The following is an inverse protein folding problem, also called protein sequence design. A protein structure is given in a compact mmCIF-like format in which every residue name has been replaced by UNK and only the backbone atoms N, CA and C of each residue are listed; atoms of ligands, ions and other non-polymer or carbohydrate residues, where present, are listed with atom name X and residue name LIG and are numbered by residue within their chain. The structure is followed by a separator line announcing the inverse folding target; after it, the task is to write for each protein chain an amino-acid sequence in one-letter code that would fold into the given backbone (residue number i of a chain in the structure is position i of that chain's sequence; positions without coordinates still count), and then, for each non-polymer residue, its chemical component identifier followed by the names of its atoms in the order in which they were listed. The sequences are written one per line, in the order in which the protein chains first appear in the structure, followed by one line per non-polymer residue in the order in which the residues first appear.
data_IF_992515206445
#
_entry.id   IF_992515206445
#
_cell.length_a   1.000
_cell.length_b   1.000
_cell.length_c   1.000
_cell.angle_alpha   90.00
_cell.angle_beta   90.00
_cell.angle_gamma   90.00
#
_symmetry.space_group_name_H-M   'P 1'
#
loop_
_entity.id
_entity.type
_entity.pdbx_description
1 polymer ?
#
# COMPACT_ATOMS: atom_id res chain seq x y z
N UNK A 1 -21.98 -6.18 -16.62
CA UNK A 1 -21.97 -7.21 -15.32
C UNK A 1 -21.06 -6.38 -14.53
N UNK A 2 -21.13 -6.67 -12.95
CA UNK A 2 -20.62 -5.54 -12.33
C UNK A 2 -19.12 -6.66 -11.77
N UNK A 3 -18.01 -6.45 -11.98
CA UNK A 3 -16.62 -6.61 -11.79
C UNK A 3 -16.15 -6.14 -10.34
N UNK A 4 -15.66 -7.14 -9.45
CA UNK A 4 -15.62 -6.74 -8.39
C UNK A 4 -13.91 -6.50 -8.32
N UNK A 5 -12.77 -6.87 -9.15
CA UNK A 5 -11.70 -6.40 -9.63
C UNK A 5 -11.69 -5.13 -10.24
N UNK A 6 -12.14 -4.61 -10.83
CA UNK A 6 -12.74 -3.01 -11.69
C UNK A 6 -13.02 -2.26 -10.37
N UNK A 7 -14.10 -2.50 -9.45
CA UNK A 7 -14.58 -1.62 -8.72
C UNK A 7 -13.45 -1.35 -7.69
N UNK A 8 -12.41 -2.17 -7.03
CA UNK A 8 -11.54 -2.27 -6.23
C UNK A 8 -10.15 -1.60 -6.63
N UNK A 9 -9.90 -1.76 -8.04
CA UNK A 9 -9.07 -1.15 -8.59
C UNK A 9 -9.47 0.79 -8.69
N UNK A 10 -10.42 0.72 -9.12
CA UNK A 10 -11.10 2.13 -9.08
C UNK A 10 -11.05 2.90 -7.83
N UNK A 11 -11.31 2.00 -6.49
CA UNK A 11 -11.71 2.44 -5.42
C UNK A 11 -9.97 2.49 -4.52
N UNK A 12 -8.75 2.32 -5.11
CA UNK A 12 -8.14 1.96 -4.91
C UNK A 12 -6.99 3.52 -5.83
N UNK A 13 -7.35 3.62 -7.27
CA UNK A 13 -7.04 5.09 -7.52
C UNK A 13 -7.62 6.06 -6.98
N UNK A 14 -8.84 5.72 -6.40
CA UNK A 14 -9.27 7.39 -5.79
C UNK A 14 -8.80 7.22 -4.51
N UNK A 15 -8.27 6.45 -3.55
CA UNK A 15 -7.93 6.55 -2.22
C UNK A 15 -6.01 6.96 -2.61
N UNK A 16 -5.64 6.91 -3.44
CA UNK A 16 -4.13 6.87 -4.17
C UNK A 16 -4.09 8.16 -4.10
N UNK A 17 -4.64 8.85 -5.27
CA UNK A 17 -5.18 10.06 -5.86
C UNK A 17 -5.04 10.92 -4.71
N UNK A 18 -6.26 10.70 -3.68
CA UNK A 18 -6.77 11.96 -2.59
C UNK A 18 -5.13 11.68 -1.22
N UNK A 19 -4.60 10.80 -1.48
CA UNK A 19 -3.32 10.28 -0.41
C UNK A 19 -2.37 11.90 -1.15
N UNK A 20 -2.26 11.42 -2.16
CA UNK A 20 -1.17 11.90 -3.29
C UNK A 20 -1.28 13.36 -3.10
N UNK A 21 -2.93 13.62 -3.72
CA UNK A 21 -3.13 15.39 -3.10
C UNK A 21 -2.28 16.31 -2.05
N UNK A 22 -3.14 15.09 -1.03
CA UNK A 22 -2.65 15.48 0.52
C UNK A 22 -1.22 15.69 0.74
N UNK A 23 -0.01 15.23 0.00
CA UNK A 23 1.33 15.54 -0.06
C UNK A 23 1.47 16.18 -0.50
N UNK A 24 1.17 16.57 -1.83
CA UNK A 24 1.51 17.96 -2.77
C UNK A 24 1.52 19.06 -2.27
N UNK A 25 0.35 18.96 -1.17
CA UNK A 25 -0.50 20.28 -0.94
C UNK A 25 0.43 20.72 0.64
N UNK A 26 1.00 19.73 1.29
CA UNK A 26 1.43 19.83 2.21
C UNK A 26 2.50 21.05 2.41
N UNK A 27 2.75 22.14 3.43
CA UNK A 27 3.66 22.73 3.77
C UNK A 27 4.73 21.85 3.42
N UNK A 28 6.16 22.56 2.88
CA UNK A 28 7.43 22.04 2.87
C UNK A 28 8.13 21.25 4.06
N UNK A 29 7.39 22.25 5.17
CA UNK A 29 8.17 21.72 6.64
C UNK A 29 7.52 20.80 7.02
N UNK A 30 6.21 20.29 6.96
CA UNK A 30 5.44 19.34 7.70
C UNK A 30 6.05 17.97 6.98
N UNK A 31 6.91 17.96 5.51
CA UNK A 31 7.01 16.75 5.15
C UNK A 31 7.64 16.10 6.08
N UNK A 32 8.21 16.99 7.11
CA UNK A 32 9.53 15.89 7.80
C UNK A 32 9.23 16.26 9.05
N UNK A 33 8.19 16.52 9.22
CA UNK A 33 7.62 16.74 10.65
C UNK A 33 6.95 15.67 11.15
N UNK A 34 7.64 15.21 12.84
CA UNK A 34 6.56 14.43 13.62
C UNK A 34 4.58 14.10 13.85
N UNK A 35 4.83 12.88 13.08
CA UNK A 35 3.21 12.69 13.56
C UNK A 35 3.07 11.62 14.58
N UNK A 36 4.08 11.41 15.70
CA UNK A 36 4.49 10.54 16.62
C UNK A 36 5.62 9.65 15.88
N UNK A 37 5.58 8.86 15.87
CA UNK A 37 7.25 7.95 15.20
C UNK A 37 7.03 8.01 14.12
N UNK A 38 6.30 8.75 13.38
CA UNK A 38 6.55 8.78 11.68
C UNK A 38 6.60 10.54 11.60
N UNK A 39 7.09 10.52 10.09
CA UNK A 39 6.73 11.55 9.33
C UNK A 39 5.92 10.99 8.11
N UNK A 40 5.49 12.74 7.28
CA UNK A 40 4.52 12.27 6.05
C UNK A 40 5.91 11.73 5.11
N UNK A 41 7.40 12.36 5.35
CA UNK A 41 7.97 11.41 4.43
C UNK A 41 8.09 9.67 4.37
N UNK A 42 7.93 9.24 6.22
CA UNK A 42 8.14 7.57 6.35
C UNK A 42 6.69 7.41 5.79
N UNK A 43 5.48 7.70 5.94
CA UNK A 43 4.25 7.35 5.47
C UNK A 43 4.43 7.21 3.98
N UNK A 44 5.17 8.11 3.16
CA UNK A 44 5.54 8.08 1.90
C UNK A 44 6.28 6.64 1.79
N UNK A 45 7.65 6.27 2.15
CA UNK A 45 8.86 5.50 1.89
C UNK A 45 7.58 3.80 2.17
N UNK A 46 7.00 4.25 3.14
CA UNK A 46 5.93 2.53 3.75
C UNK A 46 5.26 2.32 2.10
N UNK A 47 4.64 3.49 1.86
CA UNK A 47 3.54 3.06 0.51
C UNK A 47 4.66 2.66 -0.49
N UNK A 48 5.69 2.97 -1.07
CA UNK A 48 6.43 2.66 -1.99
C UNK A 48 6.95 1.34 -1.60
N UNK A 49 7.12 1.07 -0.60
CA UNK A 49 7.61 -0.28 -0.32
C UNK A 49 6.33 -1.33 -0.48
N UNK A 50 5.48 -1.04 0.33
CA UNK A 50 3.95 -2.08 0.60
C UNK A 50 3.44 -1.93 -1.15
N UNK A 51 3.50 -1.31 -2.05
CA UNK A 51 3.15 -1.64 -3.31
C UNK A 51 3.87 -2.46 -3.89
N UNK A 52 5.50 -2.57 -3.80
CA UNK A 52 6.37 -3.40 -3.87
C UNK A 52 6.00 -4.90 -3.74
N UNK A 53 6.01 -5.11 -2.61
CA UNK A 53 5.63 -5.98 -1.79
C UNK A 53 4.20 -6.90 -2.49
N UNK A 54 3.27 -6.06 -2.36
CA UNK A 54 2.01 -6.79 -2.87
C UNK A 54 2.19 -7.07 -4.10
N UNK A 55 2.63 -6.06 -4.48
CA UNK A 55 2.82 -7.02 -6.12
C UNK A 55 3.04 -8.65 -6.56
N UNK A 56 4.38 -8.43 -5.45
CA UNK A 56 5.11 -9.90 -5.30
C UNK A 56 4.48 -10.77 -4.61
N UNK A 57 3.80 -10.23 -3.30
CA UNK A 57 2.38 -11.20 -3.12
C UNK A 57 1.68 -11.65 -3.81
N UNK A 58 0.69 -11.02 -4.46
CA UNK A 58 -0.03 -10.93 -5.43
C UNK A 58 0.34 -12.59 -6.34
N UNK A 59 1.57 -12.18 -6.84
CA UNK A 59 2.10 -13.15 -7.37
C UNK A 59 2.28 -14.83 -7.34
N UNK A 60 3.04 -14.38 -6.00
CA UNK A 60 3.21 -15.68 -4.81
C UNK A 60 1.89 -16.35 -4.41
N UNK A 61 0.85 -15.35 -4.28
CA UNK A 61 -0.67 -16.41 -4.54
C UNK A 61 -0.91 -16.83 -5.68
N UNK A 62 -0.58 -16.31 -6.75
CA UNK A 62 -1.36 -16.99 -7.89
C UNK A 62 -0.34 -18.23 -8.17
N UNK A 63 0.67 -18.27 -7.91
CA UNK A 63 1.36 -19.85 -7.86
C UNK A 63 1.44 -20.74 -6.62
N UNK A 64 0.32 -20.30 -5.41
CA UNK A 64 -0.15 -21.15 -4.91
C UNK A 64 1.15 -21.34 -3.49
N UNK A 65 1.89 -20.33 -3.54
CA UNK A 65 3.28 -20.01 -2.91
C UNK A 65 2.60 -19.30 -1.75
N UNK A 66 2.86 -19.30 -0.29
CA UNK A 66 2.46 -18.55 0.56
C UNK A 66 3.52 -17.00 0.66
N UNK A 67 2.92 -15.87 0.62
CA UNK A 67 3.14 -14.86 0.42
C UNK A 67 4.61 -14.51 1.61
N UNK A 68 6.23 -14.29 1.10
CA UNK A 68 7.09 -14.13 2.04
C UNK A 68 6.86 -13.17 2.91
N UNK A 69 6.29 -12.23 2.99
CA UNK A 69 6.11 -11.01 4.35
C UNK A 69 5.18 -12.11 5.20
N UNK A 70 4.79 -12.96 4.94
CA UNK A 70 3.10 -13.32 5.98
C UNK A 70 4.19 -14.60 6.97
N UNK A 71 5.44 -14.45 6.59
CA UNK A 71 6.50 -15.36 7.55
C UNK A 71 6.96 -15.19 9.13
N UNK A 72 6.35 -13.59 9.41
CA UNK A 72 6.80 -13.32 10.57
C UNK A 72 6.24 -13.83 12.02
N UNK A 73 5.57 -14.14 11.64
CA UNK A 73 4.60 -15.59 12.39
C UNK A 73 4.04 -14.17 13.74
N UNK A 74 4.15 -12.89 14.04
CA UNK A 74 3.35 -11.87 14.79
C UNK A 74 2.17 -10.99 14.27
N UNK A 75 2.12 -11.19 12.88
CA UNK A 75 1.72 -10.56 12.08
C UNK A 75 1.35 -8.89 12.58
N UNK A 76 2.72 -8.76 12.99
CA UNK A 76 2.97 -7.49 13.67
C UNK A 76 4.25 -6.93 12.33
N UNK A 77 4.04 -6.39 11.03
CA UNK A 77 4.38 -5.90 10.10
C UNK A 77 5.30 -4.80 10.10
N UNK A 78 5.71 -4.56 11.73
CA UNK A 78 6.44 -3.76 12.29
C UNK A 78 8.41 -3.40 11.58
N UNK A 79 8.29 -4.66 11.52
CA UNK A 79 9.66 -4.55 11.04
C UNK A 79 10.11 -4.62 9.17
N UNK A 80 8.84 -5.19 8.73
CA UNK A 80 9.14 -4.75 7.67
C UNK A 80 8.76 -3.26 6.81
N UNK A 81 7.67 -2.49 7.80
CA UNK A 81 8.00 -1.36 7.71
C UNK A 81 9.29 -0.23 7.90
N UNK A 82 10.42 -0.95 8.80
CA UNK A 82 11.12 -0.22 8.99
C UNK A 82 12.14 -0.59 8.08
N UNK A 83 12.27 -1.86 7.68
CA UNK A 83 13.06 -1.95 5.98
C UNK A 83 12.70 -1.16 5.30
N UNK A 84 11.71 -0.42 5.18
CA UNK A 84 11.02 0.01 4.20
C UNK A 84 11.88 1.75 3.99
N UNK A 85 11.47 2.36 5.15
CA UNK A 85 12.25 3.77 5.54
C UNK A 85 13.74 3.24 5.24
N UNK A 86 14.27 2.59 5.59
CA UNK A 86 15.65 2.13 5.43
C UNK A 86 15.86 1.99 4.24
N UNK A 87 14.97 1.33 2.96
CA UNK A 87 15.21 1.09 1.33
C UNK A 87 15.22 2.86 0.87
N UNK A 88 14.57 3.33 1.16
CA UNK A 88 14.30 4.67 0.67
C UNK A 88 14.37 6.05 1.30
N UNK A 89 15.42 6.04 1.56
CA UNK A 89 16.16 7.36 2.78
C UNK A 89 15.93 8.43 2.20
N UNK A 90 15.18 9.06 1.22
CA UNK A 90 15.37 10.29 0.39
C UNK A 90 14.30 11.04 1.36
N UNK A 91 14.85 12.25 1.36
CA UNK A 91 13.86 13.21 2.14
C UNK A 91 13.31 14.30 0.81
N UNK A 92 13.57 14.24 -0.14
CA UNK A 92 13.19 14.94 -1.42
C UNK A 92 11.92 14.46 -1.50
N UNK A 93 10.97 15.28 -1.04
CA UNK A 93 9.15 14.76 -1.29
C UNK A 93 9.11 14.95 -3.02
N UNK A 94 9.08 15.18 -3.74
CA UNK A 94 9.05 14.74 -5.62
C UNK A 94 9.49 13.92 -5.82
N UNK A 95 10.60 13.39 -5.25
CA UNK A 95 11.92 11.53 -5.60
C UNK A 95 10.68 10.62 -4.96
N UNK A 96 9.61 10.90 -3.51
CA UNK A 96 9.29 9.73 -2.93
C UNK A 96 7.85 9.93 -3.81
N UNK A 97 7.22 11.34 -4.06
CA UNK A 97 6.05 10.86 -4.60
C UNK A 97 6.14 9.87 -6.22
N UNK A 98 7.49 10.78 -6.94
CA UNK A 98 7.60 9.69 -8.05
C UNK A 98 7.65 8.07 -8.10
N UNK A 99 8.16 7.76 -6.86
CA UNK A 99 8.56 6.34 -6.57
C UNK A 99 6.90 5.44 -6.12
N UNK A 100 6.31 6.07 -5.17
CA UNK A 100 5.03 5.78 -5.15
C UNK A 100 3.89 5.44 -6.24
N UNK A 101 3.97 7.01 -7.52
CA UNK A 101 3.24 6.68 -8.92
C UNK A 101 4.34 5.53 -9.52
N UNK A 102 5.32 5.63 -9.55
CA UNK A 102 5.87 4.10 -10.43
C UNK A 102 5.60 2.86 -9.35
N UNK A 103 5.69 3.00 -8.58
CA UNK A 103 4.92 1.35 -7.72
C UNK A 103 3.90 1.05 -7.97
N UNK A 104 2.90 2.41 -7.67
CA UNK A 104 1.56 2.18 -7.64
C UNK A 104 1.46 1.88 -8.98
N UNK A 105 1.99 2.42 -10.44
CA UNK A 105 1.23 2.10 -11.61
C UNK A 105 1.85 0.56 -11.98
N UNK A 106 2.56 0.23 -11.63
CA UNK A 106 3.69 -1.11 -11.78
C UNK A 106 2.46 -2.01 -11.17
N UNK A 107 2.05 -2.26 -9.69
CA UNK A 107 1.20 -3.33 -9.63
C UNK A 107 0.11 -2.72 -9.89
N UNK A 108 -0.81 -2.06 -10.14
CA UNK A 108 -1.93 -1.84 -11.01
C UNK A 108 -1.56 -2.52 -12.36
N UNK A 109 -0.84 -1.95 -13.33
CA UNK A 109 -0.85 -2.84 -14.37
C UNK A 109 -0.46 -4.23 -14.30
N UNK A 110 0.02 -5.04 -13.09
CA UNK A 110 -0.25 -6.62 -12.95
C UNK A 110 -1.25 -6.77 -12.34
N UNK A 111 -2.25 -6.12 -11.61
CA UNK A 111 -3.37 -6.56 -11.30
C UNK A 111 -4.35 -6.58 -12.09
N UNK A 112 -4.15 -5.85 -13.49
CA UNK A 112 -5.14 -5.82 -14.49
C UNK A 112 -5.02 -7.05 -15.13
N UNK A 113 -3.92 -7.77 -15.13
CA UNK A 113 -3.35 -9.02 -16.03
C UNK A 113 -4.28 -10.06 -15.39
N UNK A 114 -4.47 -10.31 -14.12
CA UNK A 114 -4.97 -11.13 -13.26
C UNK A 114 -6.10 -11.27 -13.80
N UNK A 115 -7.30 -12.30 -14.08
CA UNK A 115 -8.29 -12.78 -14.53
C UNK A 115 -10.04 -12.71 -12.89
N UNK A 116 -10.54 -12.18 -13.27
CA UNK A 116 -11.98 -12.10 -12.01
C UNK A 116 -11.93 -13.51 -11.50
N UNK A 117 -12.15 -14.73 -12.12
CA UNK A 117 -12.11 -15.67 -11.48
C UNK A 117 -11.03 -15.95 -10.39
N UNK A 118 -9.97 -15.37 -10.77
CA UNK A 118 -8.95 -15.63 -9.57
C UNK A 118 -8.97 -14.55 -8.60
N UNK A 119 -9.71 -13.02 -8.57
CA UNK A 119 -9.31 -12.10 -7.57
C UNK A 119 -9.88 -12.36 -6.36
N UNK A 120 -10.90 -13.43 -6.08
CA UNK A 120 -11.36 -14.19 -5.11
C UNK A 120 -10.77 -15.50 -4.23
N UNK A 121 -9.99 -16.06 -5.56
CA UNK A 121 -9.57 -17.48 -5.39
C UNK A 121 -9.13 -17.77 -4.05
N UNK A 122 -9.75 -18.42 -3.63
CA UNK A 122 -8.77 -19.22 -2.02
C UNK A 122 -8.19 -20.22 -2.52
N UNK A 123 -6.58 -20.12 -2.29
CA UNK A 123 -5.87 -21.17 -2.67
C UNK A 123 -5.51 -22.10 -1.83
N UNK A 124 -6.24 -21.84 -0.55
CA UNK A 124 -5.92 -22.18 0.81
C UNK A 124 -4.76 -21.94 1.84
N UNK A 125 -4.27 -20.87 1.71
CA UNK A 125 -3.30 -19.83 1.89
C UNK A 125 -3.88 -18.98 3.00
N UNK A 126 -3.30 -18.91 4.33
CA UNK A 126 -3.94 -18.38 5.72
C UNK A 126 -3.53 -17.17 5.82
N UNK A 127 -4.09 -15.84 5.94
CA UNK A 127 -3.26 -14.86 6.50
C UNK A 127 -3.94 -14.46 7.70
N UNK A 128 -3.14 -14.03 8.38
CA UNK A 128 -3.07 -13.67 9.59
C UNK A 128 -4.76 -13.59 10.12
N UNK A 129 -5.09 -13.68 11.52
CA UNK A 129 -6.84 -14.27 12.06
C UNK A 129 -7.67 -15.56 11.70
N UNK A 130 -6.68 -16.08 10.22
CA UNK A 130 -7.28 -16.98 9.94
C UNK A 130 -8.15 -16.43 8.92
N UNK A 131 -8.02 -15.75 7.88
CA UNK A 131 -8.82 -15.36 7.08
C UNK A 131 -7.92 -15.70 5.92
N UNK A 132 -8.73 -16.51 4.66
CA UNK A 132 -8.10 -16.64 3.17
C UNK A 132 -7.56 -15.51 3.07
N UNK A 133 -6.28 -16.09 2.34
CA UNK A 133 -5.37 -14.97 1.41
C UNK A 133 -5.65 -14.70 -0.06
N UNK A 134 -6.25 -13.71 -0.53
CA UNK A 134 -6.51 -13.95 -1.78
C UNK A 134 -5.91 -12.42 -2.26
N UNK A 135 -6.35 -12.11 -3.43
CA UNK A 135 -5.80 -11.38 -4.23
C UNK A 135 -6.66 -10.12 -3.73
N UNK A 136 -7.50 -9.96 -3.64
CA UNK A 136 -8.66 -8.94 -3.28
C UNK A 136 -8.27 -8.41 -1.67
N UNK A 137 -8.29 -9.25 -0.74
CA UNK A 137 -8.06 -8.92 0.36
C UNK A 137 -6.43 -7.87 0.23
N UNK A 138 -5.24 -8.63 -0.48
CA UNK A 138 -4.28 -7.74 -0.39
C UNK A 138 -4.22 -6.37 -0.90
N UNK A 139 -4.83 -6.08 -2.16
CA UNK A 139 -5.70 -4.70 -2.44
C UNK A 139 -6.51 -4.22 -1.27
N UNK A 140 -7.69 -4.64 -1.06
CA UNK A 140 -8.07 -4.21 0.06
C UNK A 140 -7.29 -3.69 1.46
N UNK A 141 -6.08 -4.12 1.91
CA UNK A 141 -5.41 -3.84 2.58
C UNK A 141 -4.63 -2.14 1.73
N UNK A 142 -4.40 -1.85 1.19
CA UNK A 142 -3.54 -0.78 0.11
C UNK A 142 -5.25 0.22 0.57
N UNK A 143 -6.45 -0.34 0.05
CA UNK A 143 -7.12 0.66 -0.15
C UNK A 143 -7.90 1.17 1.08
N UNK A 144 -7.44 0.16 2.34
CA UNK A 144 -7.75 0.76 3.31
C UNK A 144 -6.46 1.61 4.21
N UNK A 145 -5.61 1.46 4.17
CA UNK A 145 -4.44 2.20 4.26
C UNK A 145 -3.89 3.52 4.16
N UNK A 146 -4.11 3.50 2.46
CA UNK A 146 -3.96 5.26 2.27
C UNK A 146 -5.02 6.06 3.29
N UNK A 147 -6.17 6.04 2.97
CA UNK A 147 -7.07 6.72 3.74
C UNK A 147 -6.93 6.84 5.09
N UNK A 148 -6.61 5.78 5.77
CA UNK A 148 -6.10 5.77 7.21
C UNK A 148 -4.88 6.66 7.55
N UNK A 149 -3.63 6.68 6.25
CA UNK A 149 -2.55 7.69 7.04
C UNK A 149 -2.81 8.77 6.23
N UNK A 150 -3.71 9.28 5.09
CA UNK A 150 -4.20 10.31 4.88
C UNK A 150 -4.07 11.12 5.70
N UNK A 151 -5.64 10.56 6.90
CA UNK A 151 -6.50 11.24 8.10
C UNK A 151 -5.75 11.50 8.96
N UNK A 152 -4.59 10.29 9.25
CA UNK A 152 -3.15 11.37 10.27
C UNK A 152 -2.58 12.21 9.87
N UNK A 153 -1.92 12.40 8.81
CA UNK A 153 -1.86 13.68 8.03
C UNK A 153 -2.29 14.99 8.36
N UNK A 154 -3.98 14.46 7.73
CA UNK A 154 -4.80 15.65 8.19
C UNK A 154 -4.89 16.34 9.26
N UNK A 155 -5.43 15.56 11.06
CA UNK A 155 -5.09 15.28 11.94
C UNK A 155 -4.26 16.05 12.60
N UNK A 156 -3.08 16.37 11.70
CA UNK A 156 -1.26 16.62 12.36
C UNK A 156 -1.61 17.89 12.19
N UNK A 157 -1.34 18.37 10.88
CA UNK A 157 -1.15 19.24 10.28
C UNK A 157 -2.21 20.18 9.71
N UNK A 158 -3.57 19.67 9.60
CA UNK A 158 -4.99 20.36 9.42
C UNK A 158 -4.70 20.15 7.26
N UNK A 159 -6.18 20.87 6.84
CA UNK A 159 -6.58 20.78 5.90
C UNK A 159 -6.60 22.20 5.07
N UNK A 160 -5.68 21.93 4.18
CA UNK A 160 -5.78 23.62 3.21
C UNK A 160 -6.24 23.40 1.75
#
# INVERSE_FOLDING_TARGET
MFDPRDKQLGDLETVYSAFMETLKNLASEKFLASLGDWTPRDIAAHFVGWNRITLVGCSELREGVEPFYFYDGTNDYRKINARFLEQFPSTDRDELLKEITVTKDALVAYLKTIPESEWELDTGIVHYRGNPATIARCVDSLVRDYPKHRQEILDAFGTD
#
